data_IF_176573363460
#
_entry.id   IF_176573363460
#
_cell.length_a   1.000
_cell.length_b   1.000
_cell.length_c   1.000
_cell.angle_alpha   90.00
_cell.angle_beta   90.00
_cell.angle_gamma   90.00
#
_symmetry.space_group_name_H-M   'P 1'
#
loop_
_entity.id
_entity.type
_entity.pdbx_description
1 polymer ?
#
# COMPACT_ATOMS: atom_id res chain seq x y z
N UNK A 1 1.00 25.84 -8.47
CA UNK A 1 -0.17 24.81 -8.84
C UNK A 1 0.25 23.36 -9.21
N UNK A 2 0.35 22.44 -8.78
CA UNK A 2 1.32 21.36 -8.62
C UNK A 2 0.20 20.26 -9.32
N UNK A 3 1.08 19.77 -10.33
CA UNK A 3 0.11 19.00 -11.37
C UNK A 3 -0.44 17.83 -10.86
N UNK A 4 -1.48 17.24 -11.29
CA UNK A 4 -2.01 15.75 -10.70
C UNK A 4 -1.47 14.62 -10.36
N UNK A 5 -0.39 14.48 -11.31
CA UNK A 5 0.76 13.01 -11.46
C UNK A 5 1.42 13.02 -10.24
N UNK A 6 1.93 14.14 -9.02
CA UNK A 6 2.67 14.10 -7.57
C UNK A 6 1.79 13.47 -6.77
N UNK A 7 0.01 14.16 -6.87
CA UNK A 7 -0.72 13.27 -5.81
C UNK A 7 -1.01 11.85 -6.64
N UNK A 8 -0.99 11.64 -7.42
CA UNK A 8 -1.26 9.49 -8.02
C UNK A 8 -0.07 9.02 -7.05
N UNK A 9 1.45 9.83 -7.25
CA UNK A 9 2.56 8.87 -6.40
C UNK A 9 2.62 8.60 -5.62
N UNK A 10 1.91 9.52 -4.24
CA UNK A 10 2.11 9.42 -3.23
C UNK A 10 0.75 8.05 -2.30
N UNK A 11 -0.41 8.43 -3.71
CA UNK A 11 -1.63 7.16 -3.38
C UNK A 11 -1.00 5.45 -3.95
N UNK A 12 -0.07 6.26 -5.03
CA UNK A 12 0.46 4.81 -5.50
C UNK A 12 1.05 3.77 -4.35
N UNK A 13 2.02 4.51 -3.63
CA UNK A 13 2.93 3.67 -2.24
C UNK A 13 2.37 3.06 -1.29
N UNK A 14 1.29 3.68 -1.27
CA UNK A 14 0.08 2.52 -0.19
C UNK A 14 -0.50 1.59 -1.01
N UNK A 15 -1.07 1.45 -2.14
CA UNK A 15 -1.04 0.69 -2.81
C UNK A 15 -0.29 -0.41 -3.73
N UNK A 16 0.80 -0.06 -4.01
CA UNK A 16 2.14 -0.41 -4.23
C UNK A 16 2.94 -1.51 -2.91
N UNK A 17 2.38 -1.20 -1.47
CA UNK A 17 2.82 -2.18 -0.50
C UNK A 17 1.63 -2.98 -0.15
N UNK A 18 0.57 -2.14 -0.04
CA UNK A 18 0.01 -3.61 0.36
C UNK A 18 -0.73 -4.78 -0.96
N UNK A 19 -0.72 -3.92 -1.96
CA UNK A 19 -0.57 -5.05 -3.28
C UNK A 19 0.79 -6.10 -2.67
N UNK A 20 1.80 -5.32 -3.06
CA UNK A 20 2.77 -6.24 -2.85
C UNK A 20 3.16 -7.25 -1.72
N UNK A 21 2.19 -7.12 -0.45
CA UNK A 21 2.29 -7.81 0.58
C UNK A 21 0.94 -8.76 -0.28
N UNK A 22 0.11 -8.66 -0.17
CA UNK A 22 -1.50 -9.95 -0.81
C UNK A 22 -0.54 -10.77 -1.92
N UNK A 23 0.36 -9.96 -2.71
CA UNK A 23 0.67 -11.02 -3.82
C UNK A 23 1.91 -11.65 -3.04
N UNK A 24 2.86 -11.48 -2.25
CA UNK A 24 4.04 -12.42 -1.44
C UNK A 24 2.98 -13.17 -1.07
N UNK A 25 1.85 -13.32 -0.09
CA UNK A 25 1.48 -14.15 0.80
C UNK A 25 0.60 -15.39 -0.44
N UNK A 26 0.14 -14.84 -1.64
CA UNK A 26 -0.91 -15.50 -2.03
C UNK A 26 -0.09 -16.21 -3.05
N UNK A 27 1.31 -15.95 -3.68
CA UNK A 27 1.90 -16.94 -4.17
C UNK A 27 3.74 -17.56 -3.66
N UNK A 28 3.42 -17.58 -2.32
CA UNK A 28 4.34 -18.14 -1.61
C UNK A 28 4.36 -19.32 -1.44
N UNK A 29 2.98 -20.17 -1.90
CA UNK A 29 3.02 -21.34 -2.44
C UNK A 29 2.07 -21.54 -3.86
N UNK A 30 2.84 -22.37 -4.14
CA UNK A 30 1.63 -22.63 -6.15
C UNK A 30 0.33 -23.17 -5.72
N UNK A 31 -0.04 -22.61 -6.47
CA UNK A 31 -1.97 -22.38 -6.09
C UNK A 31 -2.03 -23.45 -7.72
N UNK A 32 -3.04 -24.10 -7.51
CA UNK A 32 -3.57 -25.41 -8.39
C UNK A 32 -4.60 -24.95 -9.32
N UNK A 33 -5.75 -24.23 -8.07
CA UNK A 33 -6.97 -24.15 -8.86
C UNK A 33 -7.32 -22.53 -8.26
N UNK A 34 -8.46 -22.79 -8.70
CA UNK A 34 -9.15 -20.85 -8.81
C UNK A 34 -10.30 -20.56 -7.42
N UNK A 35 -10.18 -21.92 -6.94
CA UNK A 35 -10.91 -21.88 -5.37
C UNK A 35 -9.98 -21.76 -4.40
N UNK A 36 -8.93 -22.80 -4.60
CA UNK A 36 -7.74 -22.37 -4.18
C UNK A 36 -6.95 -20.80 -4.02
N UNK A 37 -7.01 -20.07 -5.07
CA UNK A 37 -6.60 -18.88 -5.04
C UNK A 37 -7.59 -17.94 -4.30
N UNK A 38 -9.10 -18.58 -4.25
CA UNK A 38 -10.03 -17.58 -3.71
C UNK A 38 -9.41 -17.43 -2.40
N UNK A 39 -9.47 -18.87 -1.49
CA UNK A 39 -9.09 -19.00 -0.08
C UNK A 39 -7.56 -18.16 0.16
N UNK A 40 -7.12 -18.39 -0.68
CA UNK A 40 -5.57 -17.75 -0.39
C UNK A 40 -5.76 -16.19 -0.34
N UNK A 41 -6.61 -15.59 -1.17
CA UNK A 41 -6.35 -14.17 -1.34
C UNK A 41 -7.74 -13.56 0.34
N UNK A 42 -8.09 -14.46 0.57
CA UNK A 42 -9.11 -14.08 1.78
C UNK A 42 -8.26 -14.34 3.20
N UNK A 43 -7.65 -15.46 3.11
CA UNK A 43 -6.86 -15.18 3.85
C UNK A 43 -5.51 -14.35 4.58
N UNK A 44 -4.94 -14.19 2.98
CA UNK A 44 -3.91 -13.45 2.69
C UNK A 44 -4.79 -11.70 3.86
N UNK A 45 -5.91 -11.38 3.28
CA UNK A 45 -6.72 -10.35 3.95
C UNK A 45 -6.87 -10.48 5.43
N UNK A 46 -6.95 -11.67 5.43
CA UNK A 46 -7.50 -11.86 6.72
C UNK A 46 -5.62 -11.64 7.91
N UNK A 47 -5.02 -11.77 7.33
CA UNK A 47 -3.55 -11.68 7.74
C UNK A 47 -3.36 -10.86 8.31
N UNK A 48 -3.63 -9.80 7.13
CA UNK A 48 -3.78 -8.22 7.56
C UNK A 48 -4.26 -8.23 9.03
N UNK A 49 -2.63 -7.66 9.87
CA UNK A 49 -2.84 -7.64 11.39
C UNK A 49 -3.11 -6.09 11.42
N UNK A 50 -4.03 -5.13 12.15
CA UNK A 50 -4.61 -4.26 12.21
C UNK A 50 -3.63 -3.28 12.53
N UNK A 51 -2.52 -3.74 13.01
CA UNK A 51 -0.93 -2.89 13.16
C UNK A 51 -0.45 -2.73 12.27
N UNK A 52 -0.35 -3.18 11.38
CA UNK A 52 0.15 -3.14 9.55
C UNK A 52 -0.76 -2.12 8.83
N UNK A 53 -2.13 -2.53 9.22
CA UNK A 53 -2.98 -1.07 8.47
C UNK A 53 -2.38 0.12 9.26
N UNK A 54 -2.52 0.56 10.59
CA UNK A 54 -1.79 1.35 11.48
C UNK A 54 -0.92 1.99 10.85
N UNK A 55 0.18 0.99 11.05
CA UNK A 55 1.28 1.24 10.22
C UNK A 55 1.52 2.32 9.02
N UNK A 56 0.68 1.43 8.04
CA UNK A 56 0.78 1.95 6.84
C UNK A 56 -0.23 3.04 6.73
N UNK A 57 -0.91 3.12 7.61
CA UNK A 57 -1.70 4.69 7.46
C UNK A 57 -0.92 5.96 7.93
N UNK A 58 -0.09 5.26 9.42
CA UNK A 58 0.37 6.74 9.81
C UNK A 58 1.41 7.10 8.94
N UNK A 59 2.35 6.40 8.19
CA UNK A 59 3.32 6.14 7.10
C UNK A 59 2.52 7.31 6.14
N UNK A 60 1.52 6.69 5.24
CA UNK A 60 0.58 7.85 4.72
C UNK A 60 0.41 9.27 5.03
N UNK A 61 -0.57 9.23 6.24
CA UNK A 61 -0.33 10.62 7.14
C UNK A 61 0.94 11.09 7.45
N UNK A 62 2.01 10.38 7.44
CA UNK A 62 3.49 11.14 7.50
C UNK A 62 3.82 11.74 5.83
N UNK A 63 3.49 11.15 4.87
CA UNK A 63 4.09 11.79 3.90
C UNK A 63 2.85 13.27 3.13
N UNK A 64 1.60 12.80 3.53
CA UNK A 64 0.69 14.00 3.29
C UNK A 64 0.98 14.92 4.01
N UNK A 65 1.88 15.35 5.38
CA UNK A 65 2.16 16.05 6.22
C UNK A 65 3.74 16.75 5.62
N UNK A 66 4.31 15.65 5.33
CA UNK A 66 5.38 16.46 4.58
C UNK A 66 4.99 17.36 3.71
N UNK A 67 4.23 16.85 2.39
CA UNK A 67 3.86 17.27 1.29
C UNK A 67 2.82 18.57 1.76
N UNK A 68 2.20 18.81 2.78
CA UNK A 68 1.58 19.80 3.32
C UNK A 68 2.21 20.90 3.77
N UNK A 69 2.99 20.55 4.24
CA UNK A 69 4.19 21.39 5.22
C UNK A 69 5.54 22.27 3.85
N UNK A 70 5.27 21.62 3.05
CA UNK A 70 6.37 21.33 2.33
C UNK A 70 5.77 22.86 1.03
N UNK A 71 4.57 23.02 1.28
CA UNK A 71 3.15 23.69 0.35
C UNK A 71 3.55 23.12 -1.35
N UNK A 72 4.35 21.80 -1.78
CA UNK A 72 4.63 21.53 -2.51
C UNK A 72 5.80 22.50 -3.29
N UNK A 73 6.47 22.59 -2.42
CA UNK A 73 7.83 23.20 -2.54
C UNK A 73 8.93 22.07 -2.40
N UNK A 74 9.77 21.79 -3.37
CA UNK A 74 10.14 19.72 -3.36
C UNK A 74 11.28 20.14 -2.44
N UNK A 75 11.00 19.28 -0.84
CA UNK A 75 11.99 18.67 0.09
C UNK A 75 12.75 17.38 -0.97
N UNK A 76 13.53 17.66 -1.14
CA UNK A 76 14.19 16.54 -1.68
C UNK A 76 14.42 15.51 -0.47
N UNK A 77 14.09 14.25 -0.33
CA UNK A 77 14.39 13.31 0.33
C UNK A 77 14.52 11.89 0.14
#
# INVERSE_FOLDING_TARGET
MSSPEKKAQCVLGFVILFWGYVKDVVYRTKVRNVVELKQKIQAAIESVDQGMLQRSWMELEYRLDIIRATKGSHAEL
#
